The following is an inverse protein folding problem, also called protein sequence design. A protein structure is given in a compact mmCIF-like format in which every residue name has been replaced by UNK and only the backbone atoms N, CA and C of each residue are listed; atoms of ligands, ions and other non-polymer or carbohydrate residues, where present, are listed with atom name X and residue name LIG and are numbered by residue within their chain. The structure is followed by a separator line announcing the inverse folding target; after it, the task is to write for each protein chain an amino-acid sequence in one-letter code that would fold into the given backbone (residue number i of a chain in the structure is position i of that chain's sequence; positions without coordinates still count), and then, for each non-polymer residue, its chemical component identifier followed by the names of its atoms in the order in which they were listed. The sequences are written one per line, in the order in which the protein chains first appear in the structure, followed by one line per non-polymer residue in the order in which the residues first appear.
data_IF_759388622002
#
_entry.id   IF_759388622002
#
_cell.length_a   1.000
_cell.length_b   1.000
_cell.length_c   1.000
_cell.angle_alpha   90.00
_cell.angle_beta   90.00
_cell.angle_gamma   90.00
#
_symmetry.space_group_name_H-M   'P 1'
#
loop_
_entity.id
_entity.type
_entity.pdbx_description
1 polymer ?
#
# COMPACT_ATOMS: atom_id res chain seq x y z
N UNK A 1 -43.40 21.43 20.76
CA UNK A 1 -43.66 20.36 19.75
C UNK A 1 -42.74 19.30 20.86
N UNK A 2 -43.36 18.00 21.26
CA UNK A 2 -43.11 16.88 21.90
C UNK A 2 -41.84 16.12 21.24
N UNK A 3 -41.18 15.37 21.85
CA UNK A 3 -40.17 14.51 21.35
C UNK A 3 -41.13 13.21 20.13
N UNK A 4 -42.21 12.82 21.13
CA UNK A 4 -42.79 11.85 20.57
C UNK A 4 -44.10 12.26 18.99
N UNK A 5 -44.15 13.61 19.35
CA UNK A 5 -45.15 14.55 18.33
C UNK A 5 -43.74 14.47 16.83
N UNK A 6 -42.97 14.84 17.26
CA UNK A 6 -41.96 15.17 15.94
C UNK A 6 -41.33 13.85 15.23
N UNK A 7 -40.80 12.61 15.92
CA UNK A 7 -41.20 11.02 15.67
C UNK A 7 -42.00 10.73 14.67
N UNK A 8 -43.07 11.11 15.33
CA UNK A 8 -44.24 10.13 14.56
C UNK A 8 -44.35 11.24 13.19
N UNK A 9 -44.52 12.55 13.17
CA UNK A 9 -44.26 13.12 11.69
C UNK A 9 -43.05 12.69 10.90
N UNK A 10 -42.02 12.19 11.24
CA UNK A 10 -41.08 11.90 10.59
C UNK A 10 -41.23 10.36 10.39
N UNK A 11 -41.48 9.57 10.62
CA UNK A 11 -42.50 8.21 10.46
C UNK A 11 -43.48 8.38 9.21
N UNK A 12 -44.42 9.14 9.49
CA UNK A 12 -45.61 9.18 8.63
C UNK A 12 -45.12 9.95 7.25
N UNK A 13 -44.04 10.38 7.11
CA UNK A 13 -43.04 10.67 6.03
C UNK A 13 -41.95 10.11 5.42
N UNK A 14 -42.09 9.51 4.03
CA UNK A 14 -40.72 8.91 4.03
C UNK A 14 -40.22 9.59 3.61
N UNK A 15 -40.10 10.81 2.89
CA UNK A 15 -39.02 11.98 2.33
C UNK A 15 -38.21 12.36 3.27
N UNK A 16 -39.08 13.10 4.43
CA UNK A 16 -38.21 13.92 5.63
C UNK A 16 -37.52 12.55 6.46
N UNK A 17 -37.84 10.90 6.54
CA UNK A 17 -37.13 9.98 6.78
C UNK A 17 -35.85 9.83 6.33
N UNK A 18 -35.59 9.86 4.68
CA UNK A 18 -34.95 9.42 4.05
C UNK A 18 -33.75 10.61 4.79
N UNK A 19 -34.27 12.07 4.06
CA UNK A 19 -33.41 12.76 4.77
C UNK A 19 -32.68 12.80 5.69
N UNK A 20 -33.25 12.27 6.83
CA UNK A 20 -32.83 12.11 8.36
C UNK A 20 -32.09 11.64 8.84
N UNK A 21 -32.07 10.19 7.85
CA UNK A 21 -31.08 9.39 7.86
C UNK A 21 -29.79 9.48 7.00
N UNK A 22 -30.19 10.24 6.33
CA UNK A 22 -28.93 10.66 5.24
C UNK A 22 -27.83 11.38 5.85
N UNK A 23 -28.69 12.25 6.25
CA UNK A 23 -28.08 13.82 7.05
C UNK A 23 -27.44 13.10 8.54
N UNK A 24 -27.96 12.22 9.13
CA UNK A 24 -27.01 11.46 10.47
C UNK A 24 -26.19 10.61 10.46
N UNK A 25 -26.40 10.06 9.22
CA UNK A 25 -25.63 9.13 8.76
C UNK A 25 -24.03 9.72 8.14
N UNK A 26 -24.19 10.75 7.65
CA UNK A 26 -23.34 11.37 7.34
C UNK A 26 -22.21 12.36 8.12
N UNK A 27 -22.95 12.65 9.57
CA UNK A 27 -21.63 13.52 10.28
C UNK A 27 -20.80 12.65 10.67
N UNK A 28 -20.85 11.46 10.10
CA UNK A 28 -19.73 10.32 10.71
C UNK A 28 -18.11 10.37 9.94
N UNK A 29 -19.03 10.55 8.39
CA UNK A 29 -18.18 10.69 7.32
C UNK A 29 -17.22 11.64 7.28
N UNK A 30 -18.13 13.19 7.40
CA UNK A 30 -17.55 14.45 8.00
C UNK A 30 -16.89 14.43 8.61
N UNK A 31 -17.05 14.07 9.72
CA UNK A 31 -16.32 14.05 11.00
C UNK A 31 -14.85 13.35 10.67
N UNK A 32 -14.86 12.36 10.12
CA UNK A 32 -13.59 11.45 10.75
C UNK A 32 -12.21 12.01 9.13
N UNK A 33 -13.41 12.00 7.97
CA UNK A 33 -12.58 12.29 6.65
C UNK A 33 -12.20 13.99 6.79
N UNK A 34 -13.09 14.93 6.74
CA UNK A 34 -12.36 16.76 6.25
C UNK A 34 -11.07 16.91 7.51
N UNK A 35 -10.91 16.18 8.31
CA UNK A 35 -9.90 16.77 9.47
C UNK A 35 -8.80 15.77 8.93
N UNK A 36 -8.74 15.03 8.40
CA UNK A 36 -7.35 14.33 7.81
C UNK A 36 -7.51 15.03 6.45
N UNK A 37 -7.97 15.33 5.49
CA UNK A 37 -8.00 16.21 4.36
C UNK A 37 -6.90 17.01 4.41
N UNK A 38 -6.80 18.00 5.16
CA UNK A 38 -5.73 18.85 6.20
C UNK A 38 -4.83 18.22 7.15
N UNK A 39 -4.21 17.21 7.27
CA UNK A 39 -3.72 17.16 8.61
C UNK A 39 -2.54 16.91 7.88
N UNK A 40 -1.06 18.17 8.08
CA UNK A 40 -0.21 18.24 7.45
C UNK A 40 1.13 16.69 7.70
N UNK A 41 0.57 16.26 9.20
CA UNK A 41 1.01 14.92 9.68
C UNK A 41 0.76 13.67 8.49
N UNK A 42 -0.02 13.73 8.62
CA UNK A 42 -0.23 12.92 7.09
C UNK A 42 -0.36 12.50 5.73
N UNK A 43 0.13 14.30 5.12
CA UNK A 43 0.57 14.91 4.14
C UNK A 43 2.37 14.48 3.88
N UNK A 44 2.96 15.10 4.60
CA UNK A 44 4.47 15.11 4.99
C UNK A 44 4.88 13.89 4.45
N UNK A 45 5.96 13.86 3.48
CA UNK A 45 6.42 12.76 3.49
C UNK A 45 7.79 12.70 4.38
N UNK A 46 8.58 11.19 5.11
CA UNK A 46 9.88 10.95 5.78
C UNK A 46 10.62 11.55 4.71
N UNK A 47 11.86 11.78 5.59
CA UNK A 47 13.45 12.31 4.69
C UNK A 47 13.69 11.58 3.89
N UNK A 48 13.53 10.43 4.02
CA UNK A 48 14.04 9.65 2.59
C UNK A 48 12.67 8.75 1.91
N UNK A 49 11.44 8.97 1.98
CA UNK A 49 10.41 8.91 1.10
C UNK A 49 10.24 9.66 -0.17
N UNK A 50 10.61 8.84 -0.92
CA UNK A 50 9.84 9.43 -2.69
C UNK A 50 9.27 8.50 -3.77
N UNK A 51 8.67 9.37 -4.54
CA UNK A 51 7.96 8.29 -5.22
C UNK A 51 8.47 7.18 -5.76
N UNK A 52 8.09 5.90 -6.26
CA UNK A 52 8.49 4.83 -6.32
C UNK A 52 8.83 4.86 -7.64
N UNK A 53 9.71 4.26 -7.74
CA UNK A 53 10.47 4.10 -9.62
C UNK A 53 9.35 3.42 -10.55
N UNK A 54 9.40 3.76 -11.73
CA UNK A 54 8.87 2.49 -12.41
C UNK A 54 8.95 1.35 -12.61
N UNK A 55 9.86 0.57 -11.96
CA UNK A 55 10.16 -0.63 -11.66
C UNK A 55 9.73 -1.04 -10.25
N UNK A 56 9.62 -0.29 -9.84
CA UNK A 56 9.12 -0.55 -8.18
C UNK A 56 7.60 -0.33 -8.23
N UNK A 57 6.98 0.07 -8.82
CA UNK A 57 5.62 0.60 -9.29
C UNK A 57 4.94 -0.18 -9.45
N UNK A 58 5.86 -0.66 -10.69
CA UNK A 58 5.19 -2.44 -11.25
C UNK A 58 5.52 -3.51 -10.37
N UNK A 59 6.15 -3.22 -9.83
CA UNK A 59 6.28 -4.53 -8.75
C UNK A 59 5.03 -4.66 -7.81
N UNK A 60 4.92 -2.96 -7.35
CA UNK A 60 3.81 -2.85 -6.63
C UNK A 60 2.52 -2.94 -7.00
N UNK A 61 2.44 -3.11 -8.03
CA UNK A 61 0.77 -3.52 -8.99
C UNK A 61 1.15 -4.91 -8.88
N UNK A 62 2.39 -5.47 -9.40
CA UNK A 62 2.17 -7.24 -8.88
C UNK A 62 2.01 -7.69 -7.79
N UNK A 63 2.21 -6.83 -6.63
CA UNK A 63 2.03 -7.39 -5.17
C UNK A 63 0.86 -7.22 -5.07
N UNK A 64 0.08 -6.02 -5.66
CA UNK A 64 -1.81 -6.47 -5.61
C UNK A 64 -2.42 -7.24 -5.90
N UNK A 65 -2.22 -7.07 -7.57
CA UNK A 65 -2.45 -8.15 -8.42
C UNK A 65 -2.75 -9.77 -7.89
N UNK A 66 -1.37 -10.13 -7.06
CA UNK A 66 -1.36 -11.17 -6.57
C UNK A 66 -1.86 -11.69 -5.49
N UNK A 67 -2.25 -10.12 -4.79
CA UNK A 67 -3.42 -10.50 -3.44
C UNK A 67 -2.43 -10.76 -2.43
N UNK A 68 -1.17 -10.34 -2.10
CA UNK A 68 -0.18 -10.21 -1.56
C UNK A 68 -0.51 -9.48 0.35
N UNK A 69 -1.13 -8.23 -0.12
CA UNK A 69 -1.84 -8.16 0.48
C UNK A 69 -3.03 -8.28 1.80
N UNK A 70 -3.57 -9.55 1.53
CA UNK A 70 -4.16 -10.62 2.19
C UNK A 70 -4.08 -11.16 2.88
N UNK A 71 -2.62 -11.48 2.87
CA UNK A 71 -1.28 -12.28 4.21
C UNK A 71 -0.84 -11.66 4.47
N UNK A 72 -0.08 -10.45 4.26
CA UNK A 72 0.61 -9.63 4.28
C UNK A 72 0.55 -7.98 4.71
N UNK A 73 0.65 -7.61 6.32
CA UNK A 73 0.37 -6.52 6.13
C UNK A 73 1.58 -5.75 5.61
N UNK A 74 1.58 -4.56 5.98
CA UNK A 74 2.66 -2.96 5.57
C UNK A 74 2.44 -2.20 6.83
N UNK A 75 2.39 -2.36 7.92
CA UNK A 75 2.17 -1.55 8.74
C UNK A 75 2.72 -2.01 10.27
N UNK A 76 3.81 -1.71 10.67
CA UNK A 76 4.26 -2.60 11.96
C UNK A 76 3.60 -1.16 12.84
N UNK A 77 2.86 -2.06 14.53
CA UNK A 77 2.10 -0.96 15.37
C UNK A 77 3.44 -0.70 16.22
N UNK A 78 2.96 0.52 17.11
CA UNK A 78 4.23 0.63 18.22
C UNK A 78 3.87 0.33 19.09
N UNK A 79 4.27 -1.31 19.50
CA UNK A 79 4.51 -2.48 20.46
C UNK A 79 5.34 -2.62 20.69
N UNK A 80 6.12 -3.14 22.09
CA UNK A 80 7.17 -3.52 22.04
C UNK A 80 7.77 -5.04 21.70
N UNK A 81 6.95 -5.41 21.63
CA UNK A 81 6.70 -7.07 20.57
C UNK A 81 7.08 -6.94 19.11
N UNK A 82 6.24 -5.71 18.60
CA UNK A 82 6.12 -5.78 16.87
C UNK A 82 7.90 -5.10 16.70
N UNK A 83 8.10 -4.05 16.97
CA UNK A 83 9.31 -2.76 17.06
C UNK A 83 10.59 -4.39 16.79
N UNK A 84 10.31 -5.54 18.74
CA UNK A 84 11.47 -6.53 18.08
C UNK A 84 11.22 -7.59 16.81
N UNK A 85 10.10 -7.40 16.73
CA UNK A 85 9.98 -8.73 15.39
C UNK A 85 10.42 -8.26 14.47
N UNK A 86 9.75 -6.95 14.19
CA UNK A 86 9.69 -6.12 12.54
C UNK A 86 10.94 -4.91 12.51
N UNK A 87 10.85 -4.36 13.31
CA UNK A 87 12.20 -3.04 13.44
C UNK A 87 10.87 -1.99 13.73
N UNK A 88 11.61 -0.92 13.32
CA UNK A 88 10.99 0.71 13.96
C UNK A 88 9.21 0.70 13.44
N UNK A 89 8.53 1.09 14.19
CA UNK A 89 7.08 1.05 13.96
C UNK A 89 7.02 2.48 12.67
N UNK A 90 5.53 1.97 11.64
CA UNK A 90 5.45 2.83 11.01
C UNK A 90 4.86 3.83 11.18
N UNK A 91 5.56 5.18 9.83
CA UNK A 91 5.04 6.50 10.63
C UNK A 91 4.35 6.76 8.99
N UNK A 92 2.67 7.55 9.22
CA UNK A 92 2.55 8.52 8.17
C UNK A 92 2.51 8.61 6.97
N UNK A 93 3.85 9.53 7.06
CA UNK A 93 4.67 9.60 6.27
C UNK A 93 4.82 9.11 5.06
N UNK A 94 5.74 7.80 5.42
CA UNK A 94 5.80 6.92 4.37
C UNK A 94 5.00 5.97 3.38
N UNK A 95 3.68 6.27 4.21
CA UNK A 95 2.70 6.06 2.56
C UNK A 95 2.01 7.35 2.01
N UNK A 96 2.40 8.06 1.97
CA UNK A 96 2.00 9.43 1.68
C UNK A 96 2.14 9.53 0.09
N UNK A 97 2.81 8.29 -0.69
CA UNK A 97 2.54 7.96 -1.91
C UNK A 97 2.18 6.51 -2.57
N UNK A 98 1.48 5.77 -1.41
CA UNK A 98 0.86 5.16 -1.61
C UNK A 98 -0.34 4.94 -1.95
N UNK A 99 -0.98 4.46 -3.21
CA UNK A 99 -2.44 4.78 -3.75
C UNK A 99 -2.59 3.39 -4.85
N UNK A 100 -3.64 2.45 -3.82
CA UNK A 100 -4.36 2.41 -2.49
C UNK A 100 -3.25 2.25 -1.34
N UNK A 101 -3.16 2.31 -0.34
CA UNK A 101 -2.73 1.94 0.95
C UNK A 101 -2.91 0.56 0.89
N UNK A 102 -1.36 0.34 1.28
CA UNK A 102 -1.14 -1.74 1.22
C UNK A 102 -1.28 -1.73 3.02
N UNK A 103 -1.50 -1.39 3.65
CA UNK A 103 -1.26 -1.41 4.92
C UNK A 103 -1.65 -2.67 5.76
N UNK A 104 -2.37 -3.72 5.22
CA UNK A 104 -3.34 -5.08 5.51
C UNK A 104 -4.14 -5.05 6.81
N UNK A 105 -5.04 -5.92 6.90
CA UNK A 105 -5.90 -6.47 7.50
C UNK A 105 -5.62 -7.43 8.31
N UNK A 106 -4.71 -8.30 7.78
CA UNK A 106 -4.42 -9.68 7.83
C UNK A 106 -2.89 -10.18 7.99
N UNK A 107 -2.23 -10.84 8.98
CA UNK A 107 -1.22 -11.30 9.17
C UNK A 107 -1.36 -12.59 9.25
N UNK A 108 -1.57 -13.61 7.77
CA UNK A 108 -1.02 -14.84 7.51
C UNK A 108 0.38 -15.13 7.64
N UNK A 109 0.76 -14.43 6.64
CA UNK A 109 2.20 -14.35 6.44
C UNK A 109 2.97 -13.32 7.72
N UNK A 110 4.20 -13.04 7.99
CA UNK A 110 4.80 -11.92 8.32
C UNK A 110 4.36 -10.14 8.18
N UNK A 111 5.13 -9.01 8.88
CA UNK A 111 4.62 -7.94 8.17
C UNK A 111 5.61 -7.69 6.90
N UNK A 112 5.71 -7.18 6.38
CA UNK A 112 6.59 -6.91 5.02
C UNK A 112 7.21 -5.06 5.25
N UNK A 113 6.59 -4.38 5.78
CA UNK A 113 7.00 -3.12 5.93
C UNK A 113 8.58 -2.78 6.36
N UNK A 114 9.38 -3.52 7.02
CA UNK A 114 10.70 -3.68 6.64
C UNK A 114 11.34 -4.53 6.27
N UNK A 115 11.17 -5.16 5.13
CA UNK A 115 11.81 -6.45 4.67
C UNK A 115 12.97 -6.01 4.00
N UNK A 116 12.99 -4.72 3.20
CA UNK A 116 14.17 -4.40 3.00
C UNK A 116 15.57 -4.51 3.16
N UNK A 117 16.22 -5.38 2.30
CA UNK A 117 17.67 -5.63 2.83
C UNK A 117 17.97 -6.49 3.81
N UNK A 118 16.41 -7.44 4.16
CA UNK A 118 16.72 -8.40 5.57
C UNK A 118 16.63 -9.64 4.86
N UNK A 119 16.51 -10.08 3.50
CA UNK A 119 16.58 -11.14 2.60
C UNK A 119 17.70 -10.78 1.41
N UNK A 120 18.01 -11.55 0.67
CA UNK A 120 19.18 -11.69 -0.68
C UNK A 120 17.57 -11.74 -1.65
N UNK A 121 18.19 -11.04 -2.92
CA UNK A 121 17.29 -10.99 -4.27
C UNK A 121 17.11 -12.39 -4.44
N UNK A 122 18.33 -13.26 -4.73
CA UNK A 122 18.03 -14.84 -5.01
C UNK A 122 16.94 -15.42 -3.52
N UNK A 123 17.04 -14.97 -2.32
CA UNK A 123 16.11 -15.76 -1.53
C UNK A 123 14.81 -15.68 -1.98
N UNK A 124 14.57 -14.27 -1.86
CA UNK A 124 12.95 -14.20 -2.31
C UNK A 124 12.52 -14.66 -3.47
N UNK A 125 13.74 -14.73 -4.99
CA UNK A 125 13.19 -14.97 -5.95
C UNK A 125 13.12 -16.75 -5.82
N UNK A 126 14.11 -17.88 -4.89
CA UNK A 126 13.04 -19.17 -4.67
C UNK A 126 12.27 -19.09 -3.74
N UNK A 127 12.29 -18.56 -2.65
CA UNK A 127 10.98 -18.17 -1.84
C UNK A 127 9.40 -17.61 -2.53
N UNK A 128 9.65 -16.79 -3.43
CA UNK A 128 8.30 -16.54 -4.13
C UNK A 128 8.57 -17.36 -4.86
N UNK A 129 9.14 -18.77 -5.77
CA UNK A 129 9.03 -19.71 -6.83
C UNK A 129 8.13 -21.14 -6.06
N UNK A 130 8.96 -21.38 -4.98
CA UNK A 130 8.35 -21.97 -4.24
C UNK A 130 8.95 -21.95 -3.22
N UNK A 131 7.79 -21.48 -1.83
CA UNK A 131 8.02 -20.66 -0.51
C UNK A 131 8.73 -22.14 0.64
N UNK A 132 7.94 -23.44 0.20
CA UNK A 132 8.56 -24.34 0.93
C UNK A 132 9.35 -24.72 0.32
N UNK A 133 10.49 -24.61 -0.23
CA UNK A 133 12.00 -24.72 -0.77
C UNK A 133 12.59 -24.03 0.04
N UNK A 134 12.12 -23.09 1.06
CA UNK A 134 13.35 -22.41 1.90
C UNK A 134 12.46 -22.12 2.66
N UNK A 135 11.53 -22.33 3.67
CA UNK A 135 10.97 -22.56 4.39
C UNK A 135 9.64 -23.49 4.46
N UNK A 136 10.16 -24.68 4.89
CA UNK A 136 9.29 -25.57 4.72
C UNK A 136 7.89 -26.29 5.10
N UNK A 137 7.58 -25.00 6.05
CA UNK A 137 6.15 -25.00 6.91
C UNK A 137 5.17 -24.05 6.38
N UNK A 138 6.06 -23.12 4.98
CA UNK A 138 5.19 -21.95 4.77
C UNK A 138 3.76 -22.80 4.01
N UNK A 139 2.73 -21.53 4.42
CA UNK A 139 1.52 -21.81 3.79
C UNK A 139 1.46 -20.97 2.81
N UNK A 140 2.51 -20.52 2.21
CA UNK A 140 2.54 -19.23 1.04
C UNK A 140 1.81 -20.09 0.09
N UNK A 141 1.43 -19.39 -1.00
CA UNK A 141 1.12 -20.08 -2.59
C UNK A 141 2.69 -19.55 -3.01
N UNK A 142 2.84 -20.60 -4.20
CA UNK A 142 4.36 -20.00 -4.91
C UNK A 142 3.93 -19.43 -6.11
N UNK A 143 4.78 -18.50 -6.65
CA UNK A 143 4.08 -17.80 -7.99
C UNK A 143 5.40 -18.40 -9.02
N UNK A 144 5.13 -19.31 -9.55
CA UNK A 144 6.16 -19.45 -10.48
C UNK A 144 6.32 -18.69 -12.19
N UNK A 145 5.11 -18.66 -12.10
CA UNK A 145 4.77 -17.11 -13.42
C UNK A 145 5.95 -16.13 -13.23
N UNK A 146 5.58 -15.63 -12.18
CA UNK A 146 6.40 -14.18 -11.94
C UNK A 146 7.67 -14.65 -12.77
N UNK A 147 8.31 -15.79 -12.75
CA UNK A 147 9.83 -16.19 -13.49
C UNK A 147 9.39 -16.36 -15.01
N UNK A 148 8.11 -16.17 -15.48
CA UNK A 148 8.02 -16.51 -16.94
C UNK A 148 7.56 -15.22 -18.02
N UNK A 149 7.17 -13.77 -17.03
CA UNK A 149 6.37 -13.63 -17.36
C UNK A 149 6.78 -11.66 -17.57
N UNK A 150 6.69 -11.15 -18.94
CA UNK A 150 7.47 -9.98 -18.99
C UNK A 150 6.99 -8.86 -17.82
N UNK A 151 7.89 -7.88 -17.41
CA UNK A 151 7.49 -6.82 -16.40
C UNK A 151 6.37 -5.96 -17.03
N UNK A 152 7.63 -5.61 -18.90
CA UNK A 152 6.46 -4.27 -19.70
C UNK A 152 5.12 -5.01 -19.76
N UNK A 153 4.32 -6.02 -19.66
CA UNK A 153 3.40 -6.98 -20.35
C UNK A 153 2.34 -6.19 -18.45
N UNK A 154 2.93 -6.19 -17.64
CA UNK A 154 2.00 -6.22 -16.52
C UNK A 154 1.02 -4.99 -16.52
N UNK A 155 1.27 -4.16 -17.19
CA UNK A 155 0.52 -2.72 -17.48
C UNK A 155 0.70 -1.57 -17.77
N UNK A 156 0.51 -0.74 -18.15
CA UNK A 156 0.43 0.36 -18.84
C UNK A 156 1.64 1.35 -17.72
N UNK A 157 2.85 1.29 -17.35
CA UNK A 157 3.37 2.02 -16.79
C UNK A 157 3.13 3.94 -16.79
N UNK A 158 3.50 4.16 -17.98
CA UNK A 158 3.49 5.40 -18.72
C UNK A 158 1.84 6.13 -18.05
N UNK A 159 0.80 5.98 -18.58
CA UNK A 159 -0.16 6.20 -18.61
C UNK A 159 -1.03 6.16 -16.66
N UNK A 160 -0.06 5.28 -16.00
CA UNK A 160 -0.16 5.15 -14.45
C UNK A 160 0.72 5.99 -14.00
N UNK A 161 1.75 6.43 -14.64
CA UNK A 161 2.74 7.72 -13.54
C UNK A 161 2.59 8.63 -13.82
N UNK A 162 1.55 9.39 -15.22
CA UNK A 162 0.95 10.20 -15.82
C UNK A 162 -0.55 10.25 -14.70
N UNK A 163 -1.36 9.39 -14.50
CA UNK A 163 -2.43 9.54 -13.62
C UNK A 163 -2.31 9.75 -12.23
N UNK A 164 -0.74 9.11 -11.34
CA UNK A 164 0.02 9.84 -10.26
C UNK A 164 -0.05 11.45 -10.24
N UNK A 165 1.43 11.12 -11.11
CA UNK A 165 1.24 12.65 -11.68
C UNK A 165 0.22 13.51 -10.84
N UNK A 166 -1.08 13.33 -11.69
CA UNK A 166 -2.26 14.17 -11.77
C UNK A 166 -2.80 14.12 -10.33
N UNK A 167 -2.56 13.19 -9.20
CA UNK A 167 -3.06 12.61 -8.13
C UNK A 167 -1.72 13.35 -6.97
N UNK A 168 -1.00 14.40 -7.59
CA UNK A 168 -0.20 14.79 -6.97
C UNK A 168 1.36 14.53 -6.34
N UNK A 169 1.67 13.26 -7.50
CA UNK A 169 2.67 13.06 -7.48
C UNK A 169 4.18 13.37 -7.71
N UNK A 170 5.05 13.63 -7.12
CA UNK A 170 6.34 14.50 -7.91
C UNK A 170 7.17 13.88 -9.03
N UNK A 171 5.95 13.12 -10.03
CA UNK A 171 7.19 12.70 -11.41
C UNK A 171 7.39 13.74 -12.34
N UNK A 172 8.75 13.29 -12.48
CA UNK A 172 9.07 14.98 -13.70
C UNK A 172 8.83 14.02 -14.75
N UNK A 173 8.51 14.95 -15.92
CA UNK A 173 8.64 13.82 -17.48
C UNK A 173 9.42 13.21 -18.02
N UNK A 174 11.10 13.55 -17.51
CA UNK A 174 11.67 12.33 -17.67
C UNK A 174 12.12 10.95 -17.19
N UNK A 175 11.65 11.04 -15.96
CA UNK A 175 10.71 9.54 -15.14
C UNK A 175 9.65 9.17 -15.84
N UNK A 176 8.67 10.18 -16.63
CA UNK A 176 7.72 9.36 -17.29
C UNK A 176 7.75 8.91 -18.58
N UNK A 177 8.30 9.69 -19.09
CA UNK A 177 9.42 9.30 -20.89
C UNK A 177 9.80 7.98 -20.75
N UNK A 178 10.92 8.20 -19.63
CA UNK A 178 12.21 7.07 -19.72
C UNK A 178 10.92 5.66 -19.06
N UNK A 179 9.71 5.37 -18.58
CA UNK A 179 9.33 4.65 -17.76
C UNK A 179 9.67 2.70 -18.21
N UNK A 180 9.29 3.23 -19.72
CA UNK A 180 8.66 2.14 -20.24
C UNK A 180 10.31 1.01 -20.63
N UNK A 181 11.25 1.96 -21.09
CA UNK A 181 12.41 1.07 -21.00
C UNK A 181 13.10 1.09 -19.98
N UNK A 182 12.64 1.38 -18.52
CA UNK A 182 13.31 0.99 -17.29
C UNK A 182 12.90 -0.73 -16.78
N UNK A 183 11.93 -0.73 -17.52
CA UNK A 183 10.90 -2.71 -17.33
C UNK A 183 11.85 -3.51 -18.70
N UNK A 184 12.16 -3.47 -19.47
CA UNK A 184 12.47 -3.95 -21.06
C UNK A 184 13.84 -5.16 -19.97
N UNK A 185 13.41 -6.00 -20.57
CA UNK A 185 14.01 -7.19 -20.37
C UNK A 185 13.72 -7.82 -18.92
N UNK A 186 13.13 -6.95 -17.88
CA UNK A 186 12.98 -7.28 -17.12
C UNK A 186 11.50 -8.36 -16.75
N UNK A 187 11.71 -9.49 -15.66
CA UNK A 187 10.51 -10.20 -15.10
C UNK A 187 9.48 -9.72 -14.39
N UNK A 188 8.14 -9.90 -14.20
CA UNK A 188 7.61 -9.84 -13.10
C UNK A 188 8.32 -10.31 -11.53
N UNK A 189 8.99 -10.92 -11.69
CA UNK A 189 9.49 -11.69 -10.21
C UNK A 189 10.61 -10.28 -10.44
N UNK A 190 11.30 -9.87 -10.87
CA UNK A 190 12.62 -8.62 -10.80
C UNK A 190 11.96 -7.38 -10.09
N UNK A 191 10.51 -7.35 -10.70
CA UNK A 191 10.32 -5.89 -10.47
C UNK A 191 9.19 -6.14 -8.86
N UNK A 192 9.11 -7.18 -8.95
CA UNK A 192 8.05 -7.47 -7.38
C UNK A 192 9.32 -7.46 -6.40
N UNK A 193 10.74 -7.90 -6.34
CA UNK A 193 11.83 -8.24 -5.43
C UNK A 193 12.51 -6.71 -5.40
N UNK A 194 12.35 -5.41 -6.36
CA UNK A 194 12.50 -4.81 -6.30
C UNK A 194 11.91 -3.79 -5.68
N UNK A 195 10.51 -3.60 -5.52
CA UNK A 195 9.46 -3.72 -4.76
C UNK A 195 9.51 -4.01 -3.59
N UNK A 196 9.96 -5.46 -2.94
CA UNK A 196 10.39 -6.01 -1.97
C UNK A 196 11.46 -5.32 -0.72
N UNK A 197 12.53 -5.13 -1.74
CA UNK A 197 13.84 -4.34 -1.61
C UNK A 197 13.72 -3.20 -0.64
N UNK A 198 12.47 -1.93 -1.39
CA UNK A 198 12.79 -0.85 -1.36
C UNK A 198 11.90 -0.64 0.43
N UNK A 199 10.81 -1.44 0.61
CA UNK A 199 10.19 -1.51 1.89
C UNK A 199 10.64 -1.73 3.34
N UNK A 200 10.56 0.09 3.76
CA UNK A 200 11.36 0.08 4.90
C UNK A 200 12.46 1.56 4.49
N UNK A 201 13.11 1.78 3.74
CA UNK A 201 13.63 1.94 3.00
C UNK A 201 13.59 3.87 3.03
N UNK A 202 12.07 4.01 3.47
CA UNK A 202 11.77 5.39 3.44
C UNK A 202 12.18 6.30 4.70
N UNK A 203 12.55 5.38 5.79
CA UNK A 203 12.72 6.00 7.28
C UNK A 203 13.68 6.26 6.86
N UNK A 204 14.38 7.32 7.69
CA UNK A 204 15.69 7.81 7.91
C UNK A 204 16.39 6.62 9.04
N UNK A 205 18.12 6.45 8.67
CA UNK A 205 19.04 5.43 9.05
C UNK A 205 18.82 5.63 10.25
N UNK A 206 19.14 6.93 10.78
CA UNK A 206 19.19 6.92 12.16
C UNK A 206 18.05 6.63 13.04
N UNK A 207 17.03 6.19 12.67
CA UNK A 207 15.61 5.33 13.16
C UNK A 207 15.91 3.97 13.60
N UNK A 208 16.62 3.64 12.16
CA UNK A 208 16.51 2.10 11.51
C UNK A 208 17.86 1.01 13.36
N UNK A 209 18.84 2.18 13.26
CA UNK A 209 19.90 1.56 14.26
C UNK A 209 19.40 1.76 16.01
#
# INVERSE_FOLDING_TARGET
MSALSLHKRIEENTGLLIFGILLVSSIGGLVQILPVLNQESLQEPTANTKPYTAVELTGRDIYIREGCSVCHSQQIRPLIAEVERYGPYSRAGEFVYDRPFLWGSKRTGPDLHRVGGKFSDDWHRVHLIDPRSVVPESIMPGYPWLARRNANQAGDIVAKMKALAILGHPYTQEQIATAESKLEGLLEIDTLIVYLQMLGTGLDKEIIR
#
